data_IF_122009310879
#
_entry.id   IF_122009310879
#
_cell.length_a   1.000
_cell.length_b   1.000
_cell.length_c   1.000
_cell.angle_alpha   90.00
_cell.angle_beta   90.00
_cell.angle_gamma   90.00
#
_symmetry.space_group_name_H-M   'P 1'
#
loop_
_entity.id
_entity.type
_entity.pdbx_description
1 polymer ?
#
# COMPACT_ATOMS: atom_id res chain seq x y z
N UNK A 1 -16.98 8.23 -5.92
CA UNK A 1 -15.51 8.26 -6.25
C UNK A 1 -14.53 8.32 -5.66
N UNK A 2 -13.35 8.19 -5.79
CA UNK A 2 -11.84 7.59 -5.04
C UNK A 2 -11.16 8.89 -5.23
N UNK A 3 -10.83 9.64 -4.49
CA UNK A 3 -10.19 11.04 -4.37
C UNK A 3 -8.46 10.25 -4.87
N UNK A 4 -8.00 8.73 -4.09
CA UNK A 4 -6.73 8.47 -4.00
C UNK A 4 -6.44 7.93 -5.68
N UNK A 5 -7.57 7.84 -6.42
CA UNK A 5 -7.10 7.29 -8.06
C UNK A 5 -6.52 8.08 -8.85
N UNK A 6 -7.31 9.61 -8.74
CA UNK A 6 -7.12 10.72 -9.46
C UNK A 6 -6.09 11.13 -8.83
N UNK A 7 -5.37 11.20 -7.73
CA UNK A 7 -4.13 11.51 -7.48
C UNK A 7 -2.95 11.07 -7.96
N UNK A 8 -3.23 9.79 -9.03
CA UNK A 8 -1.84 9.36 -9.06
C UNK A 8 -1.43 8.04 -8.38
N UNK A 9 -2.24 8.14 -7.36
CA UNK A 9 -2.03 6.24 -6.49
C UNK A 9 -1.99 5.49 -7.41
N UNK A 10 -1.12 4.52 -6.98
CA UNK A 10 -0.57 3.71 -7.95
C UNK A 10 -0.25 2.27 -7.26
N UNK A 11 -0.19 2.14 -6.01
CA UNK A 11 0.28 1.00 -5.14
C UNK A 11 -0.72 0.91 -3.71
N UNK A 12 -0.89 0.07 -3.05
CA UNK A 12 -1.97 0.25 -2.03
C UNK A 12 -1.44 -0.95 -0.91
N UNK A 13 -0.91 -0.45 0.26
CA UNK A 13 -0.46 -1.56 1.40
C UNK A 13 -1.61 -1.96 2.25
N UNK A 14 -2.13 -2.98 2.06
CA UNK A 14 -3.46 -3.48 3.43
C UNK A 14 -2.09 -4.33 4.96
N UNK A 15 -2.66 -3.85 5.89
CA UNK A 15 -2.39 -4.20 7.04
C UNK A 15 -3.55 -4.18 7.95
N UNK A 16 -3.68 -5.43 8.12
CA UNK A 16 -4.76 -6.18 8.88
C UNK A 16 -6.48 -5.32 8.87
N UNK A 17 -6.75 -5.01 7.25
CA UNK A 17 -7.71 -4.42 6.81
C UNK A 17 -7.79 -2.49 6.60
N UNK A 18 -6.67 -2.08 7.40
CA UNK A 18 -6.06 -0.90 6.92
C UNK A 18 -5.52 -0.79 5.62
N UNK A 19 -5.87 0.19 5.33
CA UNK A 19 -5.29 0.27 3.48
C UNK A 19 -4.55 1.69 3.53
N UNK A 20 -3.41 1.85 2.79
CA UNK A 20 -2.40 2.76 2.82
C UNK A 20 -2.40 2.76 1.14
N UNK A 21 -2.36 4.29 0.57
CA UNK A 21 -2.11 4.92 -0.68
C UNK A 21 -0.48 5.20 -0.81
N UNK A 22 0.14 4.80 -1.66
CA UNK A 22 1.47 5.16 -2.44
C UNK A 22 1.68 5.32 -4.07
N UNK A 23 1.99 6.35 -4.23
CA UNK A 23 2.84 7.14 -5.71
C UNK A 23 3.67 5.71 -6.33
N UNK A 24 4.39 5.35 -5.50
CA UNK A 24 5.29 5.20 -5.86
C UNK A 24 5.77 3.70 -5.16
N UNK A 25 6.38 2.64 -5.82
CA UNK A 25 6.34 1.57 -5.10
C UNK A 25 7.92 1.10 -4.52
N UNK A 26 8.71 2.14 -4.62
CA UNK A 26 9.89 1.94 -3.62
C UNK A 26 9.33 2.07 -2.00
N UNK A 27 8.26 3.33 -2.21
CA UNK A 27 7.87 3.83 -0.62
C UNK A 27 6.78 2.70 -0.29
N UNK A 28 5.52 1.87 -1.51
CA UNK A 28 4.58 1.16 -0.72
C UNK A 28 5.77 -0.03 0.05
N UNK A 29 7.32 -0.17 -0.88
CA UNK A 29 7.54 -1.87 -0.64
C UNK A 29 7.82 -1.39 0.81
N UNK A 30 9.06 -0.06 0.69
CA UNK A 30 9.75 -0.10 2.31
C UNK A 30 8.56 0.07 3.64
N UNK A 31 7.48 0.49 3.50
CA UNK A 31 6.27 0.55 4.25
C UNK A 31 5.88 -1.23 4.29
N UNK A 32 5.90 -1.77 3.49
CA UNK A 32 5.26 -3.10 3.59
C UNK A 32 6.28 -3.98 4.46
N UNK A 33 7.58 -3.63 4.15
CA UNK A 33 8.70 -4.51 4.74
C UNK A 33 8.71 -3.81 6.21
N UNK A 34 8.04 -3.04 6.43
CA UNK A 34 8.39 -2.44 8.21
C UNK A 34 7.48 -2.96 8.92
N UNK A 35 6.39 -3.03 8.36
CA UNK A 35 4.84 -4.25 8.88
C UNK A 35 5.06 -4.76 8.87
N UNK A 36 5.89 -6.04 8.07
CA UNK A 36 6.41 -7.48 8.26
C UNK A 36 7.36 -7.07 9.52
N UNK A 37 8.12 -6.15 9.43
CA UNK A 37 9.38 -6.65 10.54
C UNK A 37 8.84 -6.37 11.51
N UNK A 38 7.81 -5.50 12.34
CA UNK A 38 6.97 -5.45 12.98
C UNK A 38 6.07 -6.36 13.36
N UNK A 39 5.93 -7.64 12.63
CA UNK A 39 5.01 -8.71 13.40
C UNK A 39 3.98 -9.69 12.41
N UNK A 40 3.24 -8.51 11.65
CA UNK A 40 2.55 -8.40 11.19
C UNK A 40 2.61 -9.21 9.93
N UNK A 41 1.73 -10.01 9.71
CA UNK A 41 1.14 -11.40 8.76
C UNK A 41 0.59 -11.08 8.03
N UNK A 42 -0.26 -10.38 7.62
CA UNK A 42 -1.78 -10.17 7.06
C UNK A 42 -1.34 -8.67 6.49
N UNK A 43 0.11 -8.80 5.91
CA UNK A 43 0.39 -7.47 5.29
C UNK A 43 0.51 -7.34 3.45
N UNK A 44 -0.36 -7.04 2.55
CA UNK A 44 -0.43 -6.96 0.98
C UNK A 44 -0.15 -5.98 0.74
N UNK A 45 0.79 -6.04 -0.60
CA UNK A 45 0.86 -4.95 -1.52
C UNK A 45 0.26 -5.27 -2.66
N UNK A 46 -0.41 -4.40 -3.16
CA UNK A 46 -0.98 -4.74 -4.27
C UNK A 46 -0.99 -2.96 -5.47
N UNK A 47 -0.38 -3.47 -7.25
CA UNK A 47 -0.57 -2.50 -7.52
C UNK A 47 -2.15 -1.97 -7.98
N UNK A 48 -2.25 -0.65 -8.22
CA UNK A 48 -3.58 0.13 -8.95
C UNK A 48 -3.96 -0.18 -10.26
N UNK A 49 -4.19 -0.60 -10.92
CA UNK A 49 -4.41 -0.38 -12.48
C UNK A 49 -5.54 0.25 -12.34
N UNK A 50 -5.27 1.08 -13.61
CA UNK A 50 -6.86 2.38 -14.09
C UNK A 50 -6.94 1.94 -15.63
#
# INVERSE_FOLDING_TARGET
>A
MSVEYRQGWRWIVWVGGVDDYYTDYGRAKEHYDEWINKGYDDVIIEEITQ
#
